data_IF_828537056921
#
_entry.id   IF_828537056921
#
_cell.length_a   1.000
_cell.length_b   1.000
_cell.length_c   1.000
_cell.angle_alpha   90.00
_cell.angle_beta   90.00
_cell.angle_gamma   90.00
#
_symmetry.space_group_name_H-M   'P 1'
#
loop_
_entity.id
_entity.type
_entity.pdbx_description
1 polymer ?
#
# COMPACT_ATOMS: atom_id res chain seq x y z
N UNK A 1 17.61 26.93 -77.18
CA UNK A 1 19.12 26.89 -76.56
C UNK A 1 19.24 25.98 -75.01
N UNK A 2 19.38 24.37 -75.32
CA UNK A 2 20.91 24.12 -74.82
C UNK A 2 21.46 24.28 -73.62
N UNK A 3 21.66 23.84 -72.65
CA UNK A 3 22.80 22.67 -72.54
C UNK A 3 22.25 21.88 -71.34
N UNK A 4 22.74 20.19 -71.69
CA UNK A 4 22.36 19.32 -70.73
C UNK A 4 23.87 19.24 -70.11
N UNK A 5 23.68 18.84 -68.65
CA UNK A 5 25.04 18.29 -68.47
C UNK A 5 25.11 17.25 -67.36
N UNK A 6 25.75 16.06 -67.82
CA UNK A 6 25.49 14.82 -67.12
C UNK A 6 26.73 14.73 -65.85
N UNK A 7 26.26 14.06 -64.58
CA UNK A 7 27.36 13.88 -64.15
C UNK A 7 27.31 12.70 -63.88
N UNK A 8 28.40 11.65 -63.90
CA UNK A 8 28.64 10.20 -63.84
C UNK A 8 28.48 9.63 -62.42
N UNK A 9 28.05 8.22 -62.05
CA UNK A 9 28.33 7.25 -61.28
C UNK A 9 29.93 7.26 -61.16
N UNK A 10 30.78 7.70 -60.20
CA UNK A 10 31.42 6.51 -59.84
C UNK A 10 31.42 5.50 -58.98
N UNK A 11 31.31 4.04 -59.38
CA UNK A 11 30.86 2.75 -58.52
C UNK A 11 32.73 2.29 -58.57
N UNK A 12 32.98 2.48 -57.23
CA UNK A 12 34.54 1.92 -56.53
C UNK A 12 33.80 0.51 -56.07
N UNK A 13 34.27 -0.78 -56.77
CA UNK A 13 34.41 -2.04 -56.14
C UNK A 13 36.02 -1.93 -55.71
N UNK A 14 35.51 -2.42 -54.12
CA UNK A 14 36.50 -3.08 -53.38
C UNK A 14 36.61 -4.14 -53.49
N UNK A 15 37.90 -5.21 -53.83
CA UNK A 15 37.68 -6.80 -54.31
C UNK A 15 38.66 -7.09 -52.45
N UNK A 16 37.68 -7.39 -51.40
CA UNK A 16 38.75 -7.83 -50.72
C UNK A 16 38.89 -9.64 -50.14
N UNK A 17 40.37 -10.00 -50.31
CA UNK A 17 40.65 -11.50 -50.40
C UNK A 17 40.34 -11.92 -49.54
N UNK A 18 39.62 -13.61 -49.78
CA UNK A 18 39.65 -14.60 -49.01
C UNK A 18 41.21 -15.03 -48.50
N UNK A 19 41.13 -14.64 -47.09
CA UNK A 19 42.32 -15.88 -46.26
C UNK A 19 41.59 -16.70 -45.89
N UNK A 20 41.67 -18.37 -46.05
CA UNK A 20 41.05 -19.23 -45.15
C UNK A 20 40.95 -19.50 -43.67
N UNK A 21 39.51 -19.60 -43.06
CA UNK A 21 39.15 -19.82 -42.07
C UNK A 21 39.77 -21.57 -41.72
N UNK A 22 40.26 -21.29 -40.81
CA UNK A 22 40.65 -22.85 -40.07
C UNK A 22 39.37 -23.24 -38.89
N UNK A 23 38.26 -23.70 -38.86
CA UNK A 23 37.33 -23.89 -38.08
C UNK A 23 37.86 -24.62 -36.74
N UNK A 24 37.74 -23.91 -35.82
CA UNK A 24 37.67 -23.53 -34.42
C UNK A 24 35.94 -24.33 -33.65
N UNK A 25 35.76 -25.31 -33.95
CA UNK A 25 34.51 -25.75 -33.09
C UNK A 25 34.84 -25.29 -31.58
N UNK A 26 34.86 -24.11 -31.44
CA UNK A 26 34.71 -23.94 -29.90
C UNK A 26 32.78 -23.54 -29.32
N UNK A 27 32.95 -24.62 -28.64
CA UNK A 27 31.72 -25.29 -28.06
C UNK A 27 31.02 -23.65 -27.42
N UNK A 28 29.57 -22.97 -28.23
CA UNK A 28 28.80 -22.20 -27.73
C UNK A 28 28.78 -22.80 -26.21
N UNK A 29 29.30 -22.77 -25.09
CA UNK A 29 28.46 -22.75 -23.92
C UNK A 29 27.82 -21.65 -23.58
N UNK A 30 26.18 -21.74 -24.36
CA UNK A 30 25.24 -20.32 -23.97
C UNK A 30 25.61 -20.74 -22.51
N UNK A 31 26.33 -19.52 -21.81
CA UNK A 31 25.59 -18.63 -20.85
C UNK A 31 24.78 -18.21 -20.82
N UNK A 32 23.17 -18.33 -20.65
CA UNK A 32 22.26 -18.11 -19.93
C UNK A 32 22.58 -17.71 -19.15
N UNK A 33 23.37 -16.47 -19.01
CA UNK A 33 23.13 -15.49 -17.83
C UNK A 33 21.46 -15.57 -17.20
N UNK A 34 21.78 -16.15 -16.16
CA UNK A 34 19.98 -15.80 -15.51
C UNK A 34 19.47 -14.33 -15.41
N UNK A 35 18.84 -14.32 -15.70
CA UNK A 35 18.03 -13.24 -15.65
C UNK A 35 18.11 -12.31 -14.22
N UNK A 36 18.57 -11.86 -13.84
CA UNK A 36 18.15 -11.69 -12.32
C UNK A 36 17.71 -9.85 -11.84
N UNK A 37 17.25 -9.65 -10.87
CA UNK A 37 17.14 -8.35 -10.75
C UNK A 37 17.66 -8.10 -9.20
N UNK A 38 18.43 -7.12 -8.93
CA UNK A 38 19.19 -7.10 -7.92
C UNK A 38 18.24 -5.52 -7.30
N UNK A 39 18.27 -5.47 -5.87
CA UNK A 39 17.80 -4.98 -5.07
C UNK A 39 18.09 -3.66 -6.12
N UNK A 40 17.13 -2.49 -5.82
CA UNK A 40 17.43 -0.96 -6.36
C UNK A 40 17.41 -0.24 -5.12
N UNK A 41 18.46 1.05 -5.40
CA UNK A 41 18.37 1.81 -3.90
C UNK A 41 17.55 2.80 -4.16
N UNK A 42 16.80 3.30 -3.27
CA UNK A 42 15.66 4.53 -3.60
C UNK A 42 16.53 6.43 -2.83
N UNK A 43 16.30 6.76 -3.52
CA UNK A 43 16.49 8.10 -3.13
C UNK A 43 15.17 9.34 -2.52
N UNK A 44 15.45 10.25 -1.58
CA UNK A 44 14.89 10.88 -1.23
C UNK A 44 13.99 11.93 -1.92
N UNK A 45 12.54 11.49 -1.70
CA UNK A 45 11.06 12.55 -2.73
C UNK A 45 11.57 11.06 -4.55
N UNK A 46 11.82 9.83 -4.05
CA UNK A 46 10.89 8.90 -5.35
C UNK A 46 10.19 8.99 -4.62
N UNK A 47 8.92 8.51 -6.00
CA UNK A 47 7.68 8.41 -5.09
C UNK A 47 6.67 7.61 -6.49
N UNK A 48 5.65 6.97 -6.00
CA UNK A 48 4.72 5.22 -6.20
C UNK A 48 3.56 6.37 -6.73
N UNK A 49 2.71 6.27 -7.30
CA UNK A 49 1.00 6.44 -7.35
C UNK A 49 0.80 5.39 -7.43
N UNK A 50 -0.17 5.03 -6.32
CA UNK A 50 -1.06 3.76 -6.45
C UNK A 50 -2.34 4.11 -6.67
N UNK A 51 -3.47 3.15 -6.94
CA UNK A 51 -4.58 2.96 -7.20
C UNK A 51 -4.81 1.76 -6.02
N UNK A 52 -5.63 1.79 -5.19
CA UNK A 52 -5.91 1.13 -3.87
C UNK A 52 -7.35 0.48 -4.25
N UNK A 53 -7.84 -0.87 -3.97
CA UNK A 53 -9.23 -1.70 -3.72
C UNK A 53 -9.13 -2.55 -2.75
N UNK A 54 -9.80 -2.57 -1.77
CA UNK A 54 -10.12 -3.58 -0.54
C UNK A 54 -11.68 -3.72 -0.68
N UNK A 55 -12.11 -4.54 -0.01
CA UNK A 55 -13.16 -4.58 0.18
C UNK A 55 -14.13 -3.29 0.96
N UNK A 56 -13.60 -2.40 1.52
CA UNK A 56 -14.13 -1.51 2.25
C UNK A 56 -13.43 -0.23 0.97
N UNK A 57 -13.04 -0.42 0.15
CA UNK A 57 -12.49 0.48 -0.61
C UNK A 57 -12.59 0.68 -1.74
N UNK A 58 -12.72 1.21 -2.43
CA UNK A 58 -13.12 0.62 -4.26
C UNK A 58 -11.95 2.19 -4.76
N UNK A 59 -10.89 2.21 -5.27
CA UNK A 59 -10.53 3.48 -6.50
C UNK A 59 -9.65 4.17 -5.82
N UNK A 60 -9.54 4.00 -4.14
CA UNK A 60 -8.75 4.89 -3.71
C UNK A 60 -7.34 4.69 -4.53
N UNK A 61 -6.75 6.12 -4.78
CA UNK A 61 -5.41 6.45 -5.24
C UNK A 61 -4.25 7.06 -3.77
N UNK A 62 -3.46 7.01 -4.15
CA UNK A 62 -2.85 7.68 -2.67
C UNK A 62 -1.22 7.29 -3.61
N UNK A 63 -0.39 8.53 -3.09
CA UNK A 63 1.03 8.67 -3.59
C UNK A 63 1.93 8.51 -2.23
N UNK A 64 2.45 7.63 -2.61
CA UNK A 64 3.89 6.84 -1.16
C UNK A 64 4.96 7.45 -1.95
N UNK A 65 5.65 7.86 -1.02
CA UNK A 65 6.79 9.16 -1.07
C UNK A 65 8.44 8.25 -0.21
N UNK A 66 9.34 8.24 -0.32
CA UNK A 66 10.46 8.26 0.46
C UNK A 66 10.65 9.71 0.82
N UNK A 67 10.27 9.29 2.16
CA UNK A 67 10.15 10.27 3.52
C UNK A 67 11.70 11.05 4.11
N UNK A 68 12.62 9.86 3.81
CA UNK A 68 13.84 9.88 4.27
C UNK A 68 14.48 8.81 4.11
N UNK A 69 15.75 8.43 3.79
CA UNK A 69 16.79 7.35 3.34
C UNK A 69 17.56 6.61 4.76
N UNK A 70 17.26 7.40 6.07
CA UNK A 70 17.88 6.74 6.89
C UNK A 70 17.45 6.87 8.53
N UNK A 71 16.48 6.15 8.96
CA UNK A 71 15.45 5.99 10.09
C UNK A 71 16.43 5.40 11.43
N UNK A 72 16.77 4.33 10.89
CA UNK A 72 17.78 3.90 12.43
C UNK A 72 18.61 4.52 12.38
N UNK A 73 19.10 4.11 13.99
CA UNK A 73 20.61 5.12 14.10
C UNK A 73 21.75 4.10 13.09
N UNK A 74 21.43 2.58 12.64
CA UNK A 74 22.67 2.59 11.79
C UNK A 74 22.29 2.77 10.27
N UNK A 75 21.16 3.74 9.58
CA UNK A 75 21.22 3.33 8.30
C UNK A 75 20.67 2.54 7.40
N UNK A 76 19.46 1.49 8.10
CA UNK A 76 19.04 0.11 7.45
C UNK A 76 17.81 0.46 6.67
N UNK A 77 17.33 1.40 6.64
CA UNK A 77 16.03 1.22 6.63
C UNK A 77 15.53 2.50 6.33
N UNK A 78 14.63 2.70 4.88
CA UNK A 78 13.93 3.68 4.48
C UNK A 78 12.62 4.22 5.17
N UNK A 79 12.03 5.11 5.56
CA UNK A 79 10.63 5.86 5.24
C UNK A 79 10.02 5.92 4.30
N UNK A 80 8.60 5.26 4.44
CA UNK A 80 7.75 5.04 3.14
C UNK A 80 6.58 6.21 3.71
N UNK A 81 6.23 7.36 3.36
CA UNK A 81 4.99 8.05 3.68
C UNK A 81 4.16 8.63 2.52
N UNK A 82 2.91 9.31 2.95
CA UNK A 82 1.98 9.82 1.82
C UNK A 82 2.13 11.19 2.00
N UNK A 83 1.63 11.89 0.69
CA UNK A 83 1.59 12.97 0.45
C UNK A 83 0.42 13.97 0.57
N UNK A 84 -0.95 12.95 1.28
CA UNK A 84 -1.75 13.88 2.02
C UNK A 84 -2.12 13.11 3.35
N UNK A 85 -2.36 14.42 4.30
CA UNK A 85 -2.56 13.70 5.56
C UNK A 85 -3.54 13.25 5.96
N UNK A 86 -4.54 13.31 5.12
CA UNK A 86 -6.29 12.58 5.34
C UNK A 86 -5.98 11.08 4.99
N UNK A 87 -5.30 10.90 4.08
CA UNK A 87 -5.22 9.68 3.43
C UNK A 87 -3.67 8.53 4.07
N UNK A 88 -3.54 9.68 4.74
CA UNK A 88 -1.95 8.82 5.85
C UNK A 88 -3.13 8.46 7.02
N UNK A 89 -4.26 9.12 7.53
CA UNK A 89 -4.90 8.66 8.34
C UNK A 89 -5.92 8.10 8.52
N UNK A 90 -6.23 7.62 7.13
CA UNK A 90 -7.05 6.68 6.71
C UNK A 90 -6.66 5.08 6.66
N UNK A 91 -5.60 5.13 5.45
CA UNK A 91 -4.75 3.97 5.90
C UNK A 91 -4.26 3.67 7.27
N UNK A 92 -3.67 4.30 8.46
CA UNK A 92 -3.88 4.40 9.62
C UNK A 92 -5.13 3.44 10.85
N UNK A 93 -6.27 3.93 10.05
CA UNK A 93 -7.31 3.66 10.46
C UNK A 93 -7.94 2.23 9.30
N UNK A 94 -8.03 1.94 8.51
CA UNK A 94 -8.16 0.69 7.90
C UNK A 94 -6.88 0.04 7.70
N UNK A 95 -5.95 0.14 7.73
CA UNK A 95 -4.22 -0.78 7.62
C UNK A 95 -4.24 -1.82 6.71
N UNK A 96 -4.43 -0.55 5.49
CA UNK A 96 -4.34 -2.05 4.07
C UNK A 96 -2.79 -1.95 3.45
N UNK A 97 -2.44 -1.35 3.82
CA UNK A 97 -0.92 -0.67 3.16
C UNK A 97 0.32 -1.43 3.60
N UNK A 98 0.69 -3.09 3.52
CA UNK A 98 2.03 -2.89 4.19
C UNK A 98 3.33 -2.19 3.67
N UNK A 99 2.97 -1.46 3.02
CA UNK A 99 4.59 -0.98 2.31
C UNK A 99 4.62 0.46 3.19
N UNK A 100 3.50 0.93 3.96
CA UNK A 100 3.75 2.18 4.85
C UNK A 100 5.02 2.41 5.73
N UNK A 101 5.47 3.11 5.90
CA UNK A 101 6.47 3.14 7.53
C UNK A 101 8.00 2.73 7.03
N UNK A 102 8.51 1.89 7.24
CA UNK A 102 9.55 1.63 7.42
C UNK A 102 10.00 0.20 6.51
N UNK A 103 10.78 0.54 5.50
CA UNK A 103 10.97 -0.55 4.40
C UNK A 103 12.71 -0.74 4.62
N UNK A 104 13.11 -1.71 4.87
CA UNK A 104 14.79 -2.13 4.40
C UNK A 104 15.44 -2.31 3.63
N UNK A 105 16.76 -1.79 3.80
CA UNK A 105 17.76 -1.07 2.28
C UNK A 105 18.31 -2.09 1.30
N UNK A 106 18.21 -3.90 2.00
CA UNK A 106 18.63 -5.04 1.40
C UNK A 106 17.55 -6.01 0.63
N UNK A 107 16.27 -6.12 1.59
CA UNK A 107 15.28 -7.03 0.87
C UNK A 107 14.23 -6.06 -0.01
N UNK A 108 14.03 -4.71 0.90
CA UNK A 108 12.62 -3.75 0.42
C UNK A 108 11.67 -4.33 1.45
N UNK A 109 12.11 -4.23 2.19
CA UNK A 109 11.34 -5.76 3.49
C UNK A 109 10.28 -4.49 3.99
N UNK A 110 8.96 -4.44 4.02
CA UNK A 110 7.98 -4.07 5.07
C UNK A 110 8.11 -4.45 6.65
N UNK A 111 8.07 -3.63 7.62
CA UNK A 111 7.44 -3.73 8.99
C UNK A 111 6.10 -4.09 9.12
N UNK A 112 5.45 -5.04 9.72
CA UNK A 112 4.72 -5.74 10.28
C UNK A 112 4.70 -5.79 12.33
N UNK A 113 4.16 -5.33 13.09
CA UNK A 113 4.70 -5.83 14.56
C UNK A 113 6.17 -5.62 14.45
N UNK A 114 6.58 -4.48 13.87
CA UNK A 114 8.17 -4.29 14.61
C UNK A 114 9.32 -5.36 13.84
N UNK A 115 8.46 -6.28 13.03
CA UNK A 115 9.45 -7.32 12.44
C UNK A 115 9.56 -6.53 10.93
N UNK A 116 10.69 -6.78 10.59
CA UNK A 116 10.66 -6.80 8.45
C UNK A 116 9.73 -7.91 8.43
N UNK A 117 9.50 -7.73 7.19
CA UNK A 117 8.91 -9.61 6.44
C UNK A 117 9.02 -9.40 5.14
N UNK A 118 9.97 -10.25 4.87
CA UNK A 118 10.82 -10.80 3.24
C UNK A 118 10.19 -11.11 2.23
N UNK A 119 8.84 -9.83 2.03
CA UNK A 119 7.93 -10.21 0.74
C UNK A 119 8.91 -10.19 -0.71
N UNK A 120 9.84 -9.54 -0.57
CA UNK A 120 10.75 -9.73 -1.96
C UNK A 120 12.23 -10.57 -0.87
N UNK A 121 12.94 -11.39 -2.01
CA UNK A 121 14.25 -11.93 -1.68
C UNK A 121 15.09 -11.80 -2.59
N UNK A 122 16.29 -10.88 -2.81
CA UNK A 122 16.72 -10.16 -3.90
C UNK A 122 18.06 -10.98 -3.67
N UNK A 123 18.59 -11.26 -5.07
CA UNK A 123 18.32 -10.87 -6.24
C UNK A 123 16.86 -11.75 -6.69
N UNK A 124 16.23 -11.24 -7.84
CA UNK A 124 15.13 -11.67 -8.24
C UNK A 124 15.77 -12.71 -9.24
N UNK A 125 15.21 -14.00 -9.49
CA UNK A 125 15.74 -14.92 -10.22
C UNK A 125 14.09 -15.48 -10.67
N UNK A 126 14.19 -16.17 -11.89
CA UNK A 126 13.40 -17.09 -12.22
C UNK A 126 13.26 -18.57 -11.30
N UNK A 127 12.20 -19.34 -10.71
CA UNK A 127 12.90 -20.11 -9.75
C UNK A 127 13.14 -20.32 -8.34
N UNK A 128 13.68 -18.96 -8.33
CA UNK A 128 13.87 -19.05 -6.81
C UNK A 128 12.73 -18.44 -6.13
N UNK A 129 12.61 -19.59 -4.92
CA UNK A 129 11.88 -19.40 -3.92
C UNK A 129 12.55 -19.19 -2.44
N UNK A 130 11.25 -18.62 -1.75
CA UNK A 130 11.38 -18.55 -0.04
C UNK A 130 10.28 -18.40 0.61
N UNK A 131 10.20 -18.07 1.78
CA UNK A 131 9.20 -17.49 2.68
C UNK A 131 8.84 -16.73 3.20
N UNK A 132 7.61 -16.09 3.57
CA UNK A 132 7.50 -15.03 4.78
C UNK A 132 6.05 -14.80 5.31
N UNK A 133 6.10 -13.94 6.00
CA UNK A 133 4.92 -14.01 7.02
C UNK A 133 4.19 -12.42 7.19
N UNK A 134 3.06 -12.46 6.47
CA UNK A 134 2.09 -10.75 6.51
C UNK A 134 1.30 -11.23 6.29
N UNK A 135 0.05 -10.18 6.81
CA UNK A 135 -1.09 -10.64 7.00
C UNK A 135 -1.90 -11.83 8.00
N UNK A 136 -1.03 -11.56 9.06
CA UNK A 136 -1.31 -13.30 9.77
C UNK A 136 -1.14 -14.37 9.55
N UNK A 137 -0.71 -14.52 7.77
CA UNK A 137 -0.40 -15.67 7.51
C UNK A 137 0.90 -16.12 6.75
N UNK A 138 2.01 -17.56 7.01
CA UNK A 138 2.53 -17.88 6.27
C UNK A 138 2.54 -18.37 4.57
N UNK A 139 3.74 -17.36 4.06
CA UNK A 139 3.68 -17.53 2.29
C UNK A 139 4.65 -18.29 2.08
N UNK A 140 4.11 -19.31 1.07
CA UNK A 140 5.44 -19.27 0.34
C UNK A 140 5.35 -18.78 -1.07
N UNK A 141 6.34 -18.31 -1.59
CA UNK A 141 6.83 -17.52 -2.61
C UNK A 141 7.50 -17.83 -3.96
N UNK A 142 7.50 -17.91 -4.84
CA UNK A 142 8.30 -18.12 -6.06
C UNK A 142 7.76 -17.15 -7.31
N UNK A 143 9.55 -16.87 -7.84
CA UNK A 143 9.49 -16.29 -8.99
C UNK A 143 9.15 -17.04 -10.29
N UNK A 144 7.88 -17.32 -10.59
CA UNK A 144 7.75 -17.50 -12.34
C UNK A 144 8.40 -17.11 -13.00
N UNK A 145 8.50 -16.08 -13.41
CA UNK A 145 9.18 -15.69 -14.36
C UNK A 145 10.01 -14.41 -13.76
N UNK A 146 11.27 -13.93 -15.27
CA UNK A 146 11.90 -12.54 -15.19
C UNK A 146 12.06 -12.63 -16.45
N UNK A 147 11.25 -11.53 -16.89
CA UNK A 147 11.51 -10.52 -18.03
C UNK A 147 12.36 -9.23 -18.53
N UNK A 148 13.55 -9.30 -18.48
CA UNK A 148 14.33 -8.29 -18.52
C UNK A 148 14.59 -7.52 -16.83
N UNK A 149 13.59 -6.55 -16.77
CA UNK A 149 13.33 -5.66 -15.09
C UNK A 149 12.11 -6.00 -14.83
N UNK A 150 11.73 -7.17 -15.09
CA UNK A 150 10.39 -7.49 -14.18
C UNK A 150 10.46 -9.10 -14.47
N UNK A 151 10.10 -8.90 -12.39
CA UNK A 151 9.94 -10.33 -11.77
C UNK A 151 8.32 -10.54 -11.63
N UNK A 152 7.71 -11.58 -12.17
CA UNK A 152 6.36 -12.28 -11.73
C UNK A 152 6.41 -13.02 -10.43
N UNK A 153 5.23 -12.87 -8.86
CA UNK A 153 5.63 -13.94 -8.58
C UNK A 153 4.63 -14.20 -7.82
N UNK A 154 4.33 -15.24 -6.93
CA UNK A 154 3.45 -15.70 -6.53
C UNK A 154 3.35 -16.42 -5.15
N UNK A 155 2.82 -16.32 -4.25
CA UNK A 155 3.05 -16.56 -2.65
C UNK A 155 1.85 -17.42 -2.60
N UNK A 156 1.65 -18.23 -1.87
CA UNK A 156 0.56 -18.97 -1.69
C UNK A 156 0.14 -19.30 0.01
N UNK A 157 -0.87 -19.24 1.04
CA UNK A 157 -0.74 -19.81 2.23
C UNK A 157 -1.41 -21.64 2.16
N UNK A 158 -1.31 -21.37 2.95
CA UNK A 158 -1.49 -23.45 3.58
C UNK A 158 -3.20 -23.19 3.33
N UNK A 159 -3.86 -21.98 3.74
CA UNK A 159 -5.53 -21.68 3.73
C UNK A 159 -6.13 -21.68 2.63
N UNK A 160 -5.46 -21.71 1.54
CA UNK A 160 -5.46 -21.92 0.09
C UNK A 160 -5.64 -19.81 -0.76
N UNK A 161 -5.28 -18.95 0.36
CA UNK A 161 -4.86 -17.86 -0.02
C UNK A 161 -3.78 -17.34 -1.02
N UNK A 162 -3.92 -16.61 -1.80
CA UNK A 162 -2.61 -15.98 -2.23
C UNK A 162 -2.38 -14.60 -2.77
N UNK A 163 -1.30 -14.19 -3.23
CA UNK A 163 -0.65 -13.20 -3.38
C UNK A 163 0.07 -13.33 -4.89
N UNK A 164 -0.37 -12.38 -5.81
CA UNK A 164 0.21 -12.22 -7.32
C UNK A 164 0.59 -10.85 -6.73
N UNK A 165 1.94 -10.89 -7.05
CA UNK A 165 2.57 -9.34 -7.52
C UNK A 165 3.61 -9.26 -8.86
N UNK A 166 4.01 -8.47 -9.00
CA UNK A 166 4.87 -7.90 -10.54
C UNK A 166 5.81 -6.94 -9.30
N UNK A 167 6.86 -7.03 -9.56
CA UNK A 167 8.16 -6.33 -9.01
C UNK A 167 8.44 -5.92 -10.18
N UNK A 168 9.04 -4.55 -10.67
CA UNK A 168 9.35 -3.50 -11.99
C UNK A 168 10.76 -2.86 -11.31
N UNK A 169 11.87 -3.47 -12.26
CA UNK A 169 12.91 -2.50 -11.77
C UNK A 169 13.39 -1.50 -12.55
N UNK A 170 12.55 -1.21 -13.28
CA UNK A 170 12.06 0.42 -13.96
C UNK A 170 11.28 0.98 -13.17
N UNK A 171 10.52 0.84 -12.60
CA UNK A 171 9.95 2.03 -11.64
C UNK A 171 10.70 1.60 -10.12
N UNK A 172 11.86 0.74 -9.99
CA UNK A 172 12.13 0.11 -9.10
C UNK A 172 11.08 -0.30 -7.10
N UNK A 173 9.70 -0.61 -8.05
CA UNK A 173 8.72 -1.31 -6.83
C UNK A 173 7.81 -2.19 -7.63
N UNK A 174 7.12 -2.45 -6.91
CA UNK A 174 5.86 -3.31 -7.46
C UNK A 174 5.05 -2.04 -8.54
N UNK A 175 4.89 -2.72 -9.97
CA UNK A 175 3.59 -2.45 -10.44
C UNK A 175 1.99 -3.13 -10.25
N UNK A 176 2.47 -4.23 -9.89
CA UNK A 176 0.91 -4.37 -9.15
C UNK A 176 1.13 -5.49 -7.76
N UNK A 177 0.49 -5.52 -6.60
CA UNK A 177 0.72 -6.36 -5.66
C UNK A 177 -1.24 -6.62 -5.52
N UNK A 178 -1.41 -8.03 -5.40
CA UNK A 178 -3.03 -8.38 -5.14
C UNK A 178 -3.20 -9.65 -4.25
N UNK A 179 -3.40 -9.22 -3.36
CA UNK A 179 -3.70 -10.19 -2.09
C UNK A 179 -5.28 -10.56 -2.16
N UNK A 180 -5.57 -11.70 -2.46
CA UNK A 180 -6.66 -12.92 -2.66
C UNK A 180 -6.86 -13.88 -1.07
N UNK A 181 -7.73 -13.69 -0.63
CA UNK A 181 -8.16 -14.54 0.46
C UNK A 181 -8.70 -16.06 0.09
N UNK A 182 -8.60 -17.08 0.77
CA UNK A 182 -9.49 -18.45 0.38
C UNK A 182 -10.95 -18.46 -0.08
N UNK A 183 -11.33 -17.80 0.37
CA UNK A 183 -13.08 -17.67 -0.24
C UNK A 183 -12.59 -17.23 -1.80
N UNK A 184 -12.14 -16.94 -1.91
CA UNK A 184 -11.50 -16.13 -3.66
C UNK A 184 -11.82 -14.41 -3.53
N UNK A 185 -11.73 -14.24 -2.55
CA UNK A 185 -12.19 -12.45 -1.98
C UNK A 185 -10.65 -11.83 -1.85
N UNK A 186 -10.66 -10.94 -3.38
CA UNK A 186 -9.47 -9.62 -3.13
C UNK A 186 -9.45 -9.01 -2.00
N UNK A 187 -8.61 -8.97 -0.68
CA UNK A 187 -8.80 -8.05 0.26
C UNK A 187 -7.98 -7.06 -0.06
N UNK A 188 -6.79 -7.03 -1.12
CA UNK A 188 -5.88 -5.57 -1.26
C UNK A 188 -5.84 -5.75 -2.62
N UNK A 189 -5.66 -5.00 -3.42
CA UNK A 189 -5.27 -4.76 -4.73
C UNK A 189 -4.28 -3.62 -4.87
N UNK A 190 -3.30 -3.37 -5.14
CA UNK A 190 -2.59 -1.98 -5.51
C UNK A 190 -1.68 -1.81 -6.18
N UNK A 191 -2.44 -0.93 -7.71
CA UNK A 191 -1.66 -1.15 -9.35
C UNK A 191 -0.95 0.36 -9.20
N UNK A 192 0.34 0.34 -9.51
CA UNK A 192 1.03 1.65 -10.07
C UNK A 192 0.27 2.03 -10.90
N UNK A 193 -0.19 3.34 -11.14
CA UNK A 193 -0.32 4.53 -11.86
C UNK A 193 0.37 5.78 -12.43
N UNK A 194 1.09 5.72 -11.82
CA UNK A 194 2.53 6.96 -12.20
C UNK A 194 3.59 6.61 -11.19
N UNK A 195 4.87 6.98 -11.45
CA UNK A 195 5.95 6.98 -10.63
C UNK A 195 7.08 8.02 -11.21
N UNK A 196 7.60 8.44 -10.06
CA UNK A 196 8.59 9.80 -10.84
C UNK A 196 9.64 9.87 -9.06
N UNK A 197 10.53 10.73 -9.45
CA UNK A 197 11.55 11.51 -8.46
C UNK A 197 11.18 12.97 -8.39
N UNK A 198 12.09 12.83 -6.52
CA UNK A 198 11.97 14.68 -6.65
C UNK A 198 10.79 15.13 -6.38
N UNK A 199 10.06 14.57 -5.63
CA UNK A 199 8.81 15.20 -4.88
C UNK A 199 8.83 16.41 -3.93
N UNK A 200 8.26 17.06 -3.41
CA UNK A 200 8.68 18.23 -2.82
C UNK A 200 7.44 18.45 -1.81
N UNK A 201 7.27 19.22 -1.02
CA UNK A 201 6.22 19.13 0.20
C UNK A 201 6.34 18.41 1.21
N UNK A 202 5.16 18.62 1.66
CA UNK A 202 4.85 17.65 2.94
C UNK A 202 4.24 15.99 3.05
N UNK A 203 4.60 15.45 3.60
CA UNK A 203 4.65 13.69 3.67
C UNK A 203 4.32 13.51 5.19
N UNK A 204 3.64 12.74 5.03
CA UNK A 204 2.90 11.80 6.60
C UNK A 204 2.94 10.64 6.82
N UNK A 205 3.68 9.73 7.62
CA UNK A 205 3.14 8.63 8.08
C UNK A 205 2.54 8.96 9.39
N UNK A 206 1.54 7.76 9.60
CA UNK A 206 0.25 7.97 10.67
C UNK A 206 1.02 6.53 11.20
N UNK A 207 1.22 6.38 12.56
CA UNK A 207 1.27 4.84 13.00
C UNK A 207 0.04 5.00 13.78
N UNK A 208 -0.68 3.72 13.54
CA UNK A 208 -1.92 4.11 14.30
C UNK A 208 -2.61 2.24 14.39
N UNK A 209 -3.13 2.12 15.66
CA UNK A 209 -3.31 0.94 16.16
C UNK A 209 -4.89 1.02 16.87
N UNK A 210 -5.68 -0.48 16.52
CA UNK A 210 -7.16 -0.32 16.83
C UNK A 210 -7.27 -0.22 17.80
N UNK A 211 -8.48 0.54 18.35
CA UNK A 211 -9.20 0.65 19.28
C UNK A 211 -10.84 0.47 19.59
N UNK A 212 -11.15 0.63 18.82
CA UNK A 212 -12.42 -0.05 18.60
C UNK A 212 -13.18 -0.18 17.08
N UNK A 213 -13.92 -0.83 17.26
CA UNK A 213 -14.77 -1.18 15.77
C UNK A 213 -16.33 -1.81 16.23
N UNK A 214 -17.57 -1.18 15.05
CA UNK A 214 -18.57 -2.14 15.62
C UNK A 214 -19.44 -1.58 14.46
N UNK A 215 -20.17 -2.83 13.57
CA UNK A 215 -20.65 -2.73 12.27
C UNK A 215 -22.15 -3.09 12.98
N UNK A 216 -23.25 -1.80 12.72
CA UNK A 216 -24.73 -2.21 12.90
C UNK A 216 -25.77 -2.43 11.59
N UNK A 217 -26.67 -3.08 12.09
CA UNK A 217 -27.50 -3.35 10.98
C UNK A 217 -28.56 -2.92 11.81
N UNK A 218 -30.07 -2.52 11.09
CA UNK A 218 -30.64 -2.40 12.04
C UNK A 218 -32.09 -2.35 10.78
N UNK A 219 -32.90 -3.27 10.71
CA UNK A 219 -34.31 -3.57 9.99
C UNK A 219 -35.58 -3.40 10.67
N UNK A 220 -35.59 -2.46 12.08
CA UNK A 220 -36.69 -2.78 12.83
C UNK A 220 -37.40 -1.59 13.53
N UNK A 221 -37.72 -2.06 15.02
CA UNK A 221 -38.14 -1.19 15.43
C UNK A 221 -36.75 0.19 16.41
N UNK A 222 -37.14 1.34 17.06
CA UNK A 222 -35.91 1.81 16.95
C UNK A 222 -35.16 1.52 18.65
N UNK A 223 -33.80 1.86 18.31
CA UNK A 223 -33.04 1.07 18.84
C UNK A 223 -31.50 2.23 19.31
N UNK A 224 -31.12 1.70 20.64
CA UNK A 224 -29.99 2.37 21.09
C UNK A 224 -29.19 1.10 21.58
N UNK A 225 -27.93 1.80 21.14
CA UNK A 225 -26.63 1.20 21.62
C UNK A 225 -25.72 2.26 22.36
N UNK A 226 -25.67 1.59 23.13
CA UNK A 226 -23.94 2.87 24.67
C UNK A 226 -23.11 1.10 25.03
N UNK A 227 -21.79 1.94 24.30
CA UNK A 227 -20.61 1.40 24.36
C UNK A 227 -19.61 2.31 24.96
N UNK A 228 -18.95 1.67 25.90
CA UNK A 228 -16.86 2.42 26.55
C UNK A 228 -16.40 1.63 26.18
N UNK A 229 -14.85 2.35 25.96
CA UNK A 229 -13.85 1.70 25.83
C UNK A 229 -12.70 2.82 25.91
N UNK A 230 -11.74 2.29 26.71
CA UNK A 230 -10.52 2.65 27.25
C UNK A 230 -9.57 2.47 26.34
N UNK A 231 -8.71 3.62 25.58
CA UNK A 231 -7.81 3.59 24.91
C UNK A 231 -6.55 3.32 25.66
N UNK A 232 -6.57 3.21 26.85
CA UNK A 232 -5.50 2.67 27.68
C UNK A 232 -5.32 1.47 28.22
N UNK A 233 -6.21 0.44 27.15
CA UNK A 233 -6.41 -0.86 27.52
C UNK A 233 -5.49 -1.57 26.49
N UNK A 234 -5.10 -0.41 25.66
CA UNK A 234 -4.51 -1.06 24.40
C UNK A 234 -3.18 -1.04 24.31
N UNK A 235 -2.15 -2.15 23.74
CA UNK A 235 -0.70 -2.32 24.16
C UNK A 235 0.04 -1.25 23.94
N UNK A 236 -0.13 -0.50 22.60
CA UNK A 236 0.20 0.43 22.11
C UNK A 236 -0.14 2.32 22.64
N UNK A 237 -0.53 2.34 23.28
CA UNK A 237 -0.93 3.54 24.27
C UNK A 237 -0.61 4.35 24.61
N UNK A 238 0.70 4.19 25.26
CA UNK A 238 1.67 4.85 25.79
C UNK A 238 1.98 6.03 25.06
N UNK A 239 2.32 6.20 23.65
CA UNK A 239 2.13 7.30 22.75
C UNK A 239 1.72 7.86 21.84
N UNK A 240 0.11 7.38 21.73
CA UNK A 240 -0.50 7.89 20.77
C UNK A 240 -1.08 9.59 21.31
N UNK A 241 -1.15 10.21 20.43
CA UNK A 241 -1.41 11.67 20.64
C UNK A 241 -2.72 12.06 19.91
N UNK A 242 -2.84 11.20 18.76
CA UNK A 242 -4.59 11.13 17.73
C UNK A 242 -5.19 10.15 17.92
N UNK A 243 -6.77 10.57 17.76
CA UNK A 243 -7.35 9.40 17.63
C UNK A 243 -8.36 9.40 16.45
N UNK A 244 -7.89 8.73 15.45
CA UNK A 244 -8.59 8.65 14.15
C UNK A 244 -9.69 8.04 14.01
N UNK A 245 -10.78 8.06 13.39
CA UNK A 245 -11.91 7.50 12.92
C UNK A 245 -12.34 7.43 11.32
N UNK A 246 -13.19 6.33 11.32
CA UNK A 246 -13.69 5.81 10.18
C UNK A 246 -15.11 5.57 9.71
N UNK A 247 -16.06 5.82 8.92
CA UNK A 247 -17.21 5.79 9.31
C UNK A 247 -17.87 5.61 8.08
N UNK A 248 -19.03 4.39 7.88
CA UNK A 248 -19.90 4.46 6.76
C UNK A 248 -21.17 4.09 7.71
N UNK A 249 -22.25 5.00 6.66
CA UNK A 249 -23.65 5.31 7.42
C UNK A 249 -24.12 4.72 5.89
N UNK A 250 -25.49 3.96 5.92
CA UNK A 250 -26.74 4.64 5.22
C UNK A 250 -27.94 4.61 5.82
N UNK A 251 -29.04 4.85 5.26
CA UNK A 251 -29.95 5.11 5.65
C UNK A 251 -31.43 4.81 5.17
N UNK A 252 -32.34 4.27 5.09
CA UNK A 252 -33.12 3.77 3.94
C UNK A 252 -34.60 4.94 4.14
N UNK A 253 -35.22 4.91 3.32
CA UNK A 253 -36.39 5.97 3.42
C UNK A 253 -37.03 6.04 4.60
N UNK A 254 -36.85 7.05 5.32
CA UNK A 254 -37.45 7.05 6.88
C UNK A 254 -37.10 7.32 8.08
N UNK A 255 -35.38 6.44 7.70
CA UNK A 255 -34.51 6.18 8.50
C UNK A 255 -33.64 7.24 9.09
N UNK A 256 -33.49 6.83 10.30
CA UNK A 256 -32.64 7.96 10.92
C UNK A 256 -31.24 7.54 11.65
N UNK A 257 -29.83 7.87 11.59
CA UNK A 257 -28.74 7.31 12.31
C UNK A 257 -28.69 8.62 13.37
N UNK A 258 -28.35 8.71 14.78
CA UNK A 258 -27.68 9.57 15.70
C UNK A 258 -26.22 8.89 15.87
N UNK A 259 -25.10 9.24 15.94
CA UNK A 259 -24.02 9.26 16.60
C UNK A 259 -23.25 9.78 17.31
N UNK A 260 -23.01 9.60 18.84
CA UNK A 260 -22.69 10.46 19.88
C UNK A 260 -21.16 9.91 20.22
N UNK A 261 -19.61 10.52 20.25
CA UNK A 261 -18.79 9.75 21.32
C UNK A 261 -19.07 10.94 22.38
N UNK A 262 -18.18 10.56 23.56
CA UNK A 262 -18.05 11.57 24.19
C UNK A 262 -17.08 11.10 25.12
N UNK A 263 -16.33 12.09 25.47
CA UNK A 263 -14.94 11.77 26.61
C UNK A 263 -15.49 11.90 28.18
N UNK A 264 -14.87 11.69 29.00
CA UNK A 264 -14.88 11.45 30.61
C UNK A 264 -15.36 12.57 31.11
N UNK A 265 -15.39 14.19 29.99
CA UNK A 265 -15.99 15.17 30.83
C UNK A 265 -17.35 15.52 30.19
N UNK A 266 -17.81 14.00 29.52
CA UNK A 266 -19.76 14.84 28.86
C UNK A 266 -19.06 15.55 27.48
N UNK A 267 -17.95 16.14 27.09
CA UNK A 267 -17.81 16.52 26.04
C UNK A 267 -17.96 15.56 24.70
N UNK A 268 -18.97 16.28 23.99
CA UNK A 268 -19.04 15.31 22.41
C UNK A 268 -17.42 15.22 21.24
N UNK A 269 -16.89 15.02 21.33
CA UNK A 269 -15.57 15.30 20.70
C UNK A 269 -16.24 15.23 18.96
N UNK A 270 -16.98 13.67 18.81
CA UNK A 270 -17.54 13.66 17.75
C UNK A 270 -19.58 13.32 17.85
N UNK A 271 -19.92 14.23 17.14
CA UNK A 271 -21.64 14.17 16.58
C UNK A 271 -21.60 13.69 15.62
N UNK A 272 -22.18 13.10 14.93
CA UNK A 272 -23.07 12.94 13.68
C UNK A 272 -24.57 12.64 13.41
N UNK A 273 -25.18 12.91 12.67
CA UNK A 273 -26.70 12.68 12.50
C UNK A 273 -27.13 12.32 11.02
N UNK A 274 -27.50 11.21 10.71
CA UNK A 274 -27.77 10.77 9.08
C UNK A 274 -29.30 10.56 9.19
N UNK A 275 -30.25 10.89 7.50
CA UNK A 275 -31.52 11.08 7.55
C UNK A 275 -31.95 10.10 6.47
N UNK A 276 -33.17 9.69 5.88
CA UNK A 276 -33.04 9.22 4.41
C UNK A 276 -32.96 9.80 3.38
N UNK A 277 -32.20 8.73 2.64
CA UNK A 277 -31.36 8.36 1.33
C UNK A 277 -29.61 9.18 1.93
N UNK A 278 -29.59 9.02 2.95
CA UNK A 278 -27.82 9.74 3.39
C UNK A 278 -27.20 8.66 2.91
N UNK A 279 -26.34 8.82 2.02
CA UNK A 279 -25.09 7.64 2.53
C UNK A 279 -23.93 8.54 2.53
N UNK A 280 -22.55 7.98 3.89
CA UNK A 280 -21.27 8.80 3.88
C UNK A 280 -20.64 7.77 4.22
N UNK A 281 -19.46 7.67 3.66
CA UNK A 281 -18.03 7.16 3.85
C UNK A 281 -17.21 7.91 3.72
N UNK A 282 -16.10 7.79 4.93
CA UNK A 282 -14.24 8.47 5.12
C UNK A 282 -14.19 8.17 6.03
N UNK A 283 -12.91 9.25 6.03
CA UNK A 283 -12.11 9.14 7.45
C UNK A 283 -12.56 10.60 7.57
N UNK A 284 -13.35 10.97 8.49
CA UNK A 284 -13.74 12.53 9.27
C UNK A 284 -12.71 13.16 9.96
N UNK A 285 -11.35 13.07 10.24
CA UNK A 285 -10.63 13.75 10.75
C UNK A 285 -10.39 12.87 12.31
N UNK A 286 -9.57 13.92 13.21
CA UNK A 286 -9.16 13.11 14.72
C UNK A 286 -10.34 13.74 15.75
N UNK A 287 -9.66 13.29 16.55
CA UNK A 287 -10.77 13.09 18.02
C UNK A 287 -9.63 13.27 19.39
N UNK A 288 -9.83 14.70 19.92
CA UNK A 288 -8.78 15.05 21.28
C UNK A 288 -8.82 13.89 21.93
N UNK A 289 -7.53 14.07 23.30
CA UNK A 289 -8.08 13.37 24.45
C UNK A 289 -7.74 11.52 24.14
N UNK A 290 -6.74 11.18 23.36
CA UNK A 290 -6.57 10.01 22.78
C UNK A 290 -6.75 8.82 24.15
N UNK A 291 -6.06 9.42 25.41
CA UNK A 291 -6.00 8.81 26.70
C UNK A 291 -7.04 8.72 28.04
N UNK A 292 -8.00 8.80 27.32
CA UNK A 292 -9.04 8.88 28.14
C UNK A 292 -10.16 7.81 27.78
N UNK A 293 -11.15 7.52 29.01
CA UNK A 293 -12.52 6.90 28.57
C UNK A 293 -13.35 7.41 27.63
N UNK A 294 -14.00 7.04 26.52
CA UNK A 294 -15.17 7.44 25.56
C UNK A 294 -16.46 6.81 26.28
N UNK A 295 -17.36 7.58 25.83
CA UNK A 295 -18.41 6.74 25.61
C UNK A 295 -19.22 6.69 24.00
N UNK A 296 -19.66 5.53 23.56
CA UNK A 296 -20.28 5.72 22.42
C UNK A 296 -21.71 5.60 22.42
N UNK A 297 -22.32 6.66 22.16
CA UNK A 297 -23.82 6.02 22.07
C UNK A 297 -24.62 6.34 20.32
N UNK A 298 -24.88 5.04 20.05
CA UNK A 298 -25.96 5.22 18.77
C UNK A 298 -27.63 4.76 18.35
N UNK A 299 -28.13 5.68 18.09
CA UNK A 299 -29.36 5.88 17.92
C UNK A 299 -30.20 5.47 16.80
N UNK A 300 -31.14 4.31 16.43
CA UNK A 300 -31.39 3.74 14.84
C UNK A 300 -33.10 3.67 15.27
N UNK A 301 -32.96 4.63 14.00
CA UNK A 301 -35.15 4.47 13.93
C UNK A 301 -34.85 3.96 12.39
N UNK A 302 -36.22 2.71 12.16
CA UNK A 302 -35.99 1.99 10.70
C UNK A 302 -34.86 1.16 10.29
N UNK A 303 -34.67 1.26 8.81
CA UNK A 303 -33.83 0.54 8.13
C UNK A 303 -32.37 1.18 8.48
N UNK A 304 -31.43 0.91 8.56
CA UNK A 304 -29.80 1.62 8.91
C UNK A 304 -29.11 0.81 9.14
N UNK A 305 -27.55 1.35 8.53
CA UNK A 305 -26.71 0.40 8.77
C UNK A 305 -25.12 1.47 9.39
N UNK A 306 -24.23 1.25 9.92
CA UNK A 306 -23.61 1.81 10.48
C UNK A 306 -22.41 1.27 10.98
N UNK A 307 -21.51 1.35 10.27
CA UNK A 307 -19.74 0.70 10.34
C UNK A 307 -18.73 1.94 11.08
N UNK A 308 -18.66 1.95 12.10
CA UNK A 308 -17.29 2.70 12.76
C UNK A 308 -16.25 1.68 13.14
N UNK A 309 -14.87 2.64 12.68
CA UNK A 309 -13.74 2.26 13.37
C UNK A 309 -13.22 3.17 13.51
N UNK A 310 -12.58 3.07 14.89
CA UNK A 310 -10.92 3.62 15.64
C UNK A 310 -9.97 3.32 15.68
N UNK A 311 -9.11 4.15 15.12
CA UNK A 311 -7.70 4.06 16.01
C UNK A 311 -6.86 4.95 16.72
N UNK A 312 -6.28 4.66 17.81
CA UNK A 312 -5.11 5.50 18.26
C UNK A 312 -3.92 5.66 16.92
N UNK A 313 -2.87 7.17 17.41
CA UNK A 313 -2.30 7.07 16.23
C UNK A 313 -1.32 8.46 16.65
N UNK A 314 0.09 8.14 15.82
CA UNK A 314 0.90 8.85 16.07
C UNK A 314 1.44 9.66 14.62
N UNK A 315 1.22 10.94 14.27
CA UNK A 315 1.28 11.25 12.90
C UNK A 315 2.89 11.98 13.38
N UNK A 316 3.78 11.21 12.06
CA UNK A 316 4.86 11.90 11.89
C UNK A 316 4.81 12.51 10.36
N UNK A 317 5.87 13.46 10.34
CA UNK A 317 5.74 15.10 9.30
C UNK A 317 7.46 14.27 8.89
N UNK A 318 7.49 15.07 7.15
CA UNK A 318 8.44 15.69 6.57
C UNK A 318 8.41 16.60 5.43
N UNK A 319 9.29 17.22 5.30
CA UNK A 319 9.04 18.64 4.55
C UNK A 319 10.37 18.31 3.27
N UNK A 320 10.00 17.66 2.28
CA UNK A 320 11.15 17.63 0.83
C UNK A 320 11.22 18.54 0.43
#
# INVERSE_FOLDING_TARGET
MTREASVGVMLVILLTTMTGCTAVTDGITGNSSSEEISVPTWELGDYWLYTFSTPDYSDDTTKLVVATTDIEEDGTAYMLAISSIGEARRHAVLNHNPFLGRITHDQLSPFENGEAKDVLDFPLKKNKAWSFSLFENDWNAVVSSVDSSIASIRATASDGSSIDYIFDGNIAFFSSFIWTDSEGVVQLKMKNADNGVGHTGDVYFVRGGDLYSNNWYNSGPDAEFVDTFFVSDHPQDGEWNEMIYFLDASCGGGSTITLTLRDHTSISPLGRAWGPGTEETGTLGTIPYPSQEYTLTVTFTGDTHLRILLAGGITYSWNL
#
